data_IF_968046125008
#
_entry.id   IF_968046125008
#
_cell.length_a   1.000
_cell.length_b   1.000
_cell.length_c   1.000
_cell.angle_alpha   90.00
_cell.angle_beta   90.00
_cell.angle_gamma   90.00
#
_symmetry.space_group_name_H-M   'P 1'
#
loop_
_entity.id
_entity.type
_entity.pdbx_description
1 polymer ?
#
# COMPACT_ATOMS: atom_id res chain seq x y z
N UNK A 1 -10.89 19.99 2.44
CA UNK A 1 -10.55 19.63 1.00
C UNK A 1 -9.44 19.25 0.65
N UNK A 2 -8.18 20.39 1.07
CA UNK A 2 -6.75 20.61 0.98
C UNK A 2 -5.75 19.16 1.58
N UNK A 3 -6.34 18.96 2.89
CA UNK A 3 -5.62 17.99 3.78
C UNK A 3 -6.00 16.45 2.61
N UNK A 4 -7.52 15.82 2.53
CA UNK A 4 -7.41 14.90 1.37
C UNK A 4 -6.79 14.79 0.76
N UNK A 5 -6.51 15.86 -0.31
CA UNK A 5 -5.34 15.15 -1.60
C UNK A 5 -4.25 15.29 -1.18
N UNK A 6 -3.62 15.99 -0.10
CA UNK A 6 -2.16 15.76 0.49
C UNK A 6 -2.11 14.26 0.80
N UNK A 7 -2.76 13.70 1.72
CA UNK A 7 -2.72 12.49 2.18
C UNK A 7 -2.80 11.54 0.94
N UNK A 8 -3.66 11.72 -0.22
CA UNK A 8 -3.21 10.65 -0.48
C UNK A 8 -1.70 10.68 -1.91
N UNK A 9 -1.73 12.13 -2.07
CA UNK A 9 -0.49 12.18 -2.76
C UNK A 9 0.46 11.49 -1.47
N UNK A 10 0.58 11.21 -0.29
CA UNK A 10 1.96 11.10 0.37
C UNK A 10 1.70 9.66 0.75
N UNK A 11 1.04 8.94 0.69
CA UNK A 11 0.42 7.62 0.47
C UNK A 11 0.95 7.38 -1.13
N UNK A 12 0.30 7.46 -1.63
CA UNK A 12 1.16 7.06 -3.36
C UNK A 12 2.69 7.30 -3.17
N UNK A 13 3.37 8.12 -2.69
CA UNK A 13 4.97 8.49 -2.78
C UNK A 13 5.49 7.26 -1.53
N UNK A 14 4.87 7.00 -0.49
CA UNK A 14 5.38 6.00 0.50
C UNK A 14 5.17 4.37 0.03
N UNK A 15 3.82 4.42 -0.55
CA UNK A 15 3.52 3.30 -1.33
C UNK A 15 4.76 3.09 -2.60
N UNK A 16 4.59 3.76 -3.25
CA UNK A 16 5.57 3.98 -4.22
C UNK A 16 6.98 2.99 -4.05
N UNK A 17 7.73 4.29 -2.89
CA UNK A 17 9.07 4.08 -2.25
C UNK A 17 9.01 2.65 -1.26
N UNK A 18 7.59 2.32 -0.52
CA UNK A 18 7.78 0.58 -0.14
C UNK A 18 8.03 -0.67 -1.04
N UNK A 19 6.96 -0.61 -2.47
CA UNK A 19 6.89 -1.25 -3.13
C UNK A 19 8.83 -1.56 -3.92
N UNK A 20 9.17 -0.05 -4.05
CA UNK A 20 10.59 -0.29 -5.40
C UNK A 20 11.38 -1.04 -4.42
N UNK A 21 11.77 -0.28 -3.02
CA UNK A 21 13.14 -0.61 -2.30
C UNK A 21 12.32 -2.56 -1.67
N UNK A 22 11.43 -3.11 -1.14
CA UNK A 22 10.90 -4.19 -1.08
C UNK A 22 11.49 -5.26 -2.34
N UNK A 23 10.87 -4.50 -3.78
CA UNK A 23 11.59 -5.23 -5.20
C UNK A 23 13.50 -5.47 -4.69
N UNK A 24 13.76 -4.49 -4.34
CA UNK A 24 15.23 -4.32 -4.52
C UNK A 24 16.09 -5.03 -3.41
N UNK A 25 15.20 -5.56 -2.04
CA UNK A 25 15.15 -6.54 -0.98
C UNK A 25 15.11 -7.50 -1.72
N UNK A 26 14.28 -8.56 -2.43
CA UNK A 26 13.89 -9.64 -3.50
C UNK A 26 15.35 -9.56 -4.25
N UNK A 27 15.57 -8.61 -5.31
CA UNK A 27 16.98 -8.90 -6.14
C UNK A 27 18.24 -9.38 -5.41
N UNK A 28 18.08 -8.82 -3.99
CA UNK A 28 19.10 -8.65 -3.68
C UNK A 28 19.09 -10.08 -2.90
N UNK A 29 17.78 -10.81 -2.60
CA UNK A 29 18.00 -12.09 -2.22
C UNK A 29 18.74 -12.60 -3.52
N UNK A 30 18.53 -12.72 -4.29
CA UNK A 30 19.31 -13.41 -5.28
C UNK A 30 20.28 -13.64 -6.11
N UNK A 31 20.91 -12.00 -5.28
CA UNK A 31 22.32 -11.84 -5.39
C UNK A 31 22.61 -10.62 -6.51
N UNK A 32 21.63 -10.41 -6.89
CA UNK A 32 21.46 -9.31 -7.87
C UNK A 32 21.75 -7.22 -7.87
N UNK A 33 21.53 -7.19 -6.46
CA UNK A 33 21.67 -5.79 -5.97
C UNK A 33 22.82 -5.86 -4.86
N UNK A 34 24.00 -4.85 -4.77
CA UNK A 34 25.51 -4.76 -3.87
C UNK A 34 24.81 -4.38 -3.00
N UNK A 35 23.44 -3.24 -2.65
CA UNK A 35 23.35 -1.97 -1.39
C UNK A 35 23.44 -3.23 -0.01
N UNK A 36 24.03 -2.28 1.08
CA UNK A 36 23.63 -2.78 2.09
C UNK A 36 22.26 -3.37 2.48
N UNK A 37 22.33 -4.42 3.22
CA UNK A 37 21.07 -5.22 3.29
C UNK A 37 20.37 -5.21 4.37
N UNK A 38 20.67 -4.52 5.34
CA UNK A 38 20.52 -3.55 6.69
C UNK A 38 19.87 -2.32 6.21
N UNK A 39 20.35 -1.41 5.42
CA UNK A 39 19.90 -0.22 4.58
C UNK A 39 18.74 -0.24 4.12
N UNK A 40 18.66 -1.25 3.12
CA UNK A 40 17.32 -1.26 2.31
C UNK A 40 16.25 -1.74 3.59
N UNK A 41 16.73 -3.02 4.21
CA UNK A 41 15.39 -3.07 5.63
C UNK A 41 15.10 -1.79 5.97
N UNK A 42 16.18 -0.93 6.81
CA UNK A 42 15.31 -0.25 7.66
C UNK A 42 15.14 0.66 6.64
N UNK A 43 15.07 0.87 5.21
CA UNK A 43 14.03 2.32 4.80
C UNK A 43 12.81 1.63 4.50
N UNK A 44 12.82 0.21 4.47
CA UNK A 44 11.51 -0.69 4.18
C UNK A 44 10.82 -0.41 5.16
N UNK A 45 11.19 -0.53 5.78
CA UNK A 45 10.68 -1.06 7.73
C UNK A 45 10.01 0.94 7.55
N UNK A 46 10.46 1.89 7.69
CA UNK A 46 10.25 3.04 7.44
C UNK A 46 9.17 3.39 6.81
N UNK A 47 9.22 3.37 5.40
CA UNK A 47 7.99 3.49 4.53
C UNK A 47 6.98 2.79 4.66
N UNK A 48 7.37 1.09 4.94
CA UNK A 48 5.86 0.54 5.19
C UNK A 48 5.29 0.76 6.27
N UNK A 49 6.12 1.46 7.51
CA UNK A 49 4.88 1.77 8.30
C UNK A 49 4.58 3.80 8.20
N UNK A 50 5.31 4.20 7.66
CA UNK A 50 4.87 5.31 7.57
C UNK A 50 3.43 5.07 6.53
N UNK A 51 3.14 4.10 5.16
CA UNK A 51 2.29 4.23 4.57
C UNK A 51 1.12 3.72 5.29
N UNK A 52 1.80 2.49 6.19
CA UNK A 52 0.44 2.33 7.49
C UNK A 52 -0.31 3.04 7.98
N UNK A 53 0.70 4.20 8.40
CA UNK A 53 -0.25 4.60 8.99
C UNK A 53 -1.27 6.14 8.32
N UNK A 54 -0.25 6.10 7.32
CA UNK A 54 -1.01 7.16 6.32
C UNK A 54 -2.80 6.51 5.56
N UNK A 55 -2.59 4.92 5.56
CA UNK A 55 -3.97 4.25 4.93
C UNK A 55 -4.49 4.17 6.03
N UNK A 56 -4.19 3.74 7.30
CA UNK A 56 -5.67 4.37 8.29
C UNK A 56 -6.30 5.57 8.55
N UNK A 57 -5.27 6.69 8.11
CA UNK A 57 -5.82 8.46 8.26
C UNK A 57 -6.92 8.12 6.82
N UNK A 58 -6.05 7.66 5.49
CA UNK A 58 -7.02 7.35 4.66
C UNK A 58 -8.37 7.42 4.50
N UNK A 59 -8.17 5.75 5.19
CA UNK A 59 -9.37 5.13 5.51
C UNK A 59 -10.25 5.53 6.24
N UNK A 60 -10.22 6.27 7.52
CA UNK A 60 -11.18 7.00 8.27
C UNK A 60 -11.24 8.21 7.82
N UNK A 61 -10.99 9.18 6.71
CA UNK A 61 -11.53 10.45 5.94
C UNK A 61 -12.91 9.72 4.59
N UNK A 62 -12.43 7.98 4.45
CA UNK A 62 -13.58 7.22 3.58
C UNK A 62 -14.39 6.50 4.21
N UNK A 63 -14.66 6.73 5.23
CA UNK A 63 -15.12 5.35 6.39
C UNK A 63 -16.83 5.72 5.80
N UNK A 64 -17.23 6.85 5.70
CA UNK A 64 -18.78 7.51 5.21
C UNK A 64 -19.25 6.83 3.69
N UNK A 65 -18.15 6.96 3.03
CA UNK A 65 -18.29 6.17 1.84
C UNK A 65 -18.32 4.80 1.95
N UNK A 66 -17.30 4.49 2.61
CA UNK A 66 -17.58 2.92 2.84
C UNK A 66 -18.44 2.13 3.31
N UNK A 67 -19.06 2.87 4.29
CA UNK A 67 -20.64 2.05 4.78
C UNK A 67 -21.65 2.20 3.86
N UNK A 68 -21.65 3.38 2.98
CA UNK A 68 -22.48 3.51 1.45
C UNK A 68 -22.21 2.32 0.97
N UNK A 69 -21.13 1.82 0.57
CA UNK A 69 -20.69 1.08 -0.51
C UNK A 69 -21.01 -0.36 0.27
N UNK A 70 -20.98 -0.63 1.79
CA UNK A 70 -21.82 -1.76 2.34
C UNK A 70 -23.02 -2.00 1.77
N UNK A 71 -23.79 -0.69 1.92
CA UNK A 71 -25.30 -0.87 1.64
C UNK A 71 -25.81 -1.01 0.04
N UNK A 72 -24.80 -1.06 -0.81
CA UNK A 72 -24.79 -1.15 -2.27
C UNK A 72 -23.78 -1.96 -2.56
N UNK A 73 -23.66 -3.53 -2.57
CA UNK A 73 -23.02 -4.47 -3.08
C UNK A 73 -22.61 -4.03 -4.68
N UNK A 74 -21.74 -3.24 -5.15
CA UNK A 74 -21.52 -2.84 -6.45
C UNK A 74 -20.46 -3.48 -6.80
N UNK A 75 -20.32 -4.53 -7.81
CA UNK A 75 -19.02 -4.89 -8.68
C UNK A 75 -18.24 -3.73 -8.87
N UNK A 76 -18.12 -2.15 -9.25
CA UNK A 76 -17.94 -1.18 -9.45
C UNK A 76 -16.71 -1.26 -7.99
N UNK A 77 -16.46 -2.12 -6.81
CA UNK A 77 -15.45 -1.21 -5.44
C UNK A 77 -14.91 -3.01 -5.10
N UNK A 78 -15.10 -3.90 -6.10
CA UNK A 78 -14.36 -4.78 -5.62
C UNK A 78 -12.63 -4.61 -5.72
N UNK A 79 -12.22 -3.71 -6.68
CA UNK A 79 -10.93 -2.98 -6.17
C UNK A 79 -10.34 -2.91 -5.03
N UNK A 80 -11.00 -1.77 -4.20
CA UNK A 80 -11.14 -1.29 -2.94
C UNK A 80 -11.01 -2.47 -1.78
N UNK A 81 -12.64 -3.57 -2.09
CA UNK A 81 -12.02 -4.56 -1.09
C UNK A 81 -10.60 -5.64 -1.50
N UNK A 82 -10.48 -6.02 -2.46
CA UNK A 82 -8.79 -6.77 -3.16
C UNK A 82 -7.99 -6.02 -2.51
N UNK A 83 -7.97 -4.74 -2.71
CA UNK A 83 -6.64 -3.86 -1.89
C UNK A 83 -6.82 -3.90 -0.62
N UNK A 84 -7.63 -3.61 -0.01
CA UNK A 84 -7.63 -3.94 1.67
C UNK A 84 -7.39 -5.35 1.94
N UNK A 85 -7.98 -6.25 1.48
CA UNK A 85 -7.10 -7.75 1.66
C UNK A 85 -5.88 -8.10 1.84
N UNK A 86 -5.44 -7.45 0.67
CA UNK A 86 -3.82 -7.48 0.08
C UNK A 86 -3.45 -6.71 0.91
N UNK A 87 -3.25 -5.54 1.73
CA UNK A 87 -3.27 -4.71 2.18
C UNK A 87 -2.74 -5.18 3.97
N UNK A 88 -4.18 -6.02 4.41
CA UNK A 88 -3.95 -7.12 5.70
C UNK A 88 -2.57 -7.84 5.47
N UNK A 89 -2.66 -8.81 4.19
CA UNK A 89 -2.15 -9.81 4.23
C UNK A 89 -0.62 -9.14 3.82
N UNK A 90 -0.15 -8.56 3.43
CA UNK A 90 0.97 -7.66 2.96
C UNK A 90 1.63 -7.74 4.87
N UNK A 91 0.52 -6.63 5.35
CA UNK A 91 0.74 -6.37 6.82
C UNK A 91 1.39 -7.38 7.56
N UNK A 92 0.28 -8.18 7.32
CA UNK A 92 0.53 -9.49 8.67
C UNK A 92 1.75 -9.94 8.24
N UNK A 93 1.97 -10.59 6.99
CA UNK A 93 3.20 -11.28 6.58
C UNK A 93 4.39 -10.72 6.64
N UNK A 94 4.45 -9.66 6.61
CA UNK A 94 5.77 -8.55 6.63
C UNK A 94 6.00 -8.32 8.25
N UNK A 95 4.82 -7.75 9.18
CA UNK A 95 4.93 -7.89 11.04
C UNK A 95 5.71 -9.40 11.64
N UNK A 96 4.88 -10.16 11.10
CA UNK A 96 5.24 -12.04 11.49
C UNK A 96 6.59 -12.10 11.28
N UNK A 97 7.27 -11.41 9.79
CA UNK A 97 8.15 -11.70 9.53
C UNK A 97 9.68 -10.85 9.82
N UNK A 98 9.11 -9.74 10.67
CA UNK A 98 9.84 -8.80 11.55
C UNK A 98 10.15 -9.37 12.94
N UNK A 99 9.09 -9.84 13.52
CA UNK A 99 9.02 -10.18 15.26
C UNK A 99 9.31 -11.48 15.46
N UNK A 100 9.21 -12.37 14.51
CA UNK A 100 9.52 -14.10 14.63
C UNK A 100 11.66 -14.09 14.18
N UNK A 101 11.26 -14.63 15.34
CA UNK A 101 13.25 -14.46 15.25
C UNK A 101 13.92 -16.23 14.32
N UNK A 102 12.97 -17.08 14.26
CA UNK A 102 12.69 -18.14 13.48
C UNK A 102 12.70 -18.29 12.12
N UNK A 103 13.17 -18.37 10.98
CA UNK A 103 12.69 -18.83 10.07
C UNK A 103 11.66 -19.38 9.23
N UNK A 104 10.57 -18.43 9.27
CA UNK A 104 9.62 -19.57 8.59
C UNK A 104 9.57 -19.80 7.12
N UNK A 105 9.18 -20.95 6.74
CA UNK A 105 10.01 -20.70 5.38
C UNK A 105 8.89 -20.53 4.23
N UNK A 106 8.97 -19.53 3.19
CA UNK A 106 8.11 -19.28 2.14
C UNK A 106 7.51 -18.16 2.88
N UNK A 107 7.74 -17.21 3.78
CA UNK A 107 6.80 -16.17 4.51
C UNK A 107 7.30 -15.33 3.68
N UNK A 108 8.65 -15.44 3.15
CA UNK A 108 9.43 -13.85 2.70
C UNK A 108 8.74 -13.96 1.08
N UNK A 109 8.55 -15.09 0.51
CA UNK A 109 7.96 -14.90 -0.89
C UNK A 109 6.87 -14.88 -0.66
N UNK A 110 5.75 -15.26 0.38
CA UNK A 110 4.34 -15.11 0.52
C UNK A 110 3.96 -13.48 0.66
N UNK A 111 5.29 -12.81 1.45
CA UNK A 111 5.15 -10.88 1.97
C UNK A 111 5.76 -10.38 0.34
N UNK A 112 6.22 -11.27 -0.19
CA UNK A 112 6.44 -10.28 -1.51
C UNK A 112 5.64 -10.55 -2.73
N UNK A 113 4.64 -11.62 -3.30
CA UNK A 113 3.74 -11.76 -3.93
C UNK A 113 2.31 -11.07 -3.51
N UNK A 114 2.34 -10.96 -2.08
CA UNK A 114 0.93 -10.42 -1.53
C UNK A 114 1.81 -8.81 -1.96
N UNK A 115 2.68 -8.01 -1.66
CA UNK A 115 3.17 -7.01 -1.90
C UNK A 115 3.09 -6.54 -3.71
N UNK A 116 3.19 -7.43 -4.55
CA UNK A 116 3.30 -7.25 -5.72
C UNK A 116 1.75 -6.87 -6.16
N UNK A 117 0.94 -8.02 -6.27
CA UNK A 117 -0.58 -8.08 -6.15
C UNK A 117 -1.15 -6.92 -5.59
N UNK A 118 -0.78 -6.45 -4.28
CA UNK A 118 -1.10 -5.07 -3.73
C UNK A 118 -0.62 -3.73 -4.68
N UNK A 119 0.35 -3.64 -5.36
CA UNK A 119 0.65 -3.00 -6.06
C UNK A 119 0.26 -2.84 -7.39
N UNK A 120 -0.16 -3.78 -8.38
CA UNK A 120 -1.38 -3.79 -9.44
C UNK A 120 -2.87 -3.48 -9.08
N UNK A 121 -2.85 -3.97 -7.90
CA UNK A 121 -4.43 -3.31 -7.71
C UNK A 121 -4.75 -2.13 -6.98
N UNK A 122 -3.34 -1.30 -6.32
CA UNK A 122 -2.63 0.02 -5.96
C UNK A 122 -3.20 0.51 -7.46
N UNK A 123 -2.73 0.47 -8.55
CA UNK A 123 -2.39 1.12 -9.50
C UNK A 123 -3.86 1.05 -10.30
N UNK A 124 -4.28 0.04 -10.44
CA UNK A 124 -5.89 -0.04 -10.66
C UNK A 124 -6.91 1.19 -10.14
N UNK A 125 -6.66 0.99 -8.59
CA UNK A 125 -7.47 2.00 -8.11
C UNK A 125 -7.35 3.70 -8.01
N UNK A 126 -6.02 3.90 -8.62
CA UNK A 126 -5.54 4.98 -8.36
C UNK A 126 -5.92 5.44 -9.80
N UNK A 127 -6.06 4.85 -11.19
CA UNK A 127 -6.77 4.85 -12.15
C UNK A 127 -7.88 5.25 -11.94
N UNK A 128 -8.66 4.10 -11.71
CA UNK A 128 -10.57 4.57 -11.20
C UNK A 128 -10.49 5.60 -10.46
N UNK A 129 -9.63 6.44 -9.76
CA UNK A 129 -9.78 7.16 -8.60
C UNK A 129 -9.60 8.45 -9.44
N UNK A 130 -8.74 8.85 -10.46
CA UNK A 130 -8.47 9.95 -11.12
C UNK A 130 -9.35 11.30 -11.61
N UNK A 131 -10.32 10.46 -12.28
CA UNK A 131 -11.52 10.84 -12.65
C UNK A 131 -12.26 12.29 -11.19
N UNK A 132 -12.65 11.02 -10.39
CA UNK A 132 -12.77 11.89 -8.93
C UNK A 132 -11.76 12.89 -8.14
N UNK A 133 -10.49 12.78 -8.55
CA UNK A 133 -9.66 14.06 -7.61
C UNK A 133 -9.77 14.98 -8.77
N UNK A 134 -9.62 14.76 -9.81
CA UNK A 134 -9.49 15.87 -10.82
C UNK A 134 -10.66 17.03 -10.49
N UNK A 135 -12.24 16.15 -10.51
CA UNK A 135 -13.42 17.13 -10.12
C UNK A 135 -13.24 18.11 -8.88
N UNK A 136 -12.77 17.35 -8.04
CA UNK A 136 -11.60 17.96 -6.51
C UNK A 136 -11.71 18.54 -6.65
N UNK A 137 -10.06 18.85 -7.27
CA UNK A 137 -9.28 19.86 -7.54
C UNK A 137 -10.08 21.00 -8.04
N UNK A 138 -10.40 20.94 -9.52
CA UNK A 138 -11.56 22.20 -9.92
C UNK A 138 -12.11 22.59 -9.10
N UNK A 139 -13.16 22.23 -8.23
CA UNK A 139 -14.11 22.70 -7.33
C UNK A 139 -13.15 23.43 -6.12
N UNK A 140 -11.65 23.10 -5.55
CA UNK A 140 -11.33 23.93 -4.49
C UNK A 140 -10.19 24.76 -4.98
N UNK A 141 -10.64 25.27 -6.66
CA UNK A 141 -9.99 26.43 -7.24
C UNK A 141 -10.90 27.58 -7.61
N UNK A 142 -11.84 27.34 -7.56
CA UNK A 142 -12.88 28.52 -6.97
C UNK A 142 -13.42 29.01 -5.74
#
# INVERSE_FOLDING_TARGET
>A
MKSKANIGIALVITFAATLIIGIMLHLKSHGIIIQPRGVLKAVHLIFGYAMTALMFIHWAQFQKMLNALKKKFRWFYTDTWLLIILFIATLLTGTVKLLTPVKIPHLGLWHYWFGMAMGIAAIIHLVRGLPSWNRMRKISRK
#
